data_IF_620658881967
#
_entry.id   IF_620658881967
#
_cell.length_a   1.000
_cell.length_b   1.000
_cell.length_c   1.000
_cell.angle_alpha   90.00
_cell.angle_beta   90.00
_cell.angle_gamma   90.00
#
_symmetry.space_group_name_H-M   'P 1'
#
loop_
_entity.id
_entity.type
_entity.pdbx_description
1 polymer ?
#
# COMPACT_ATOMS: atom_id res chain seq x y z
N UNK A 1 -2.48 21.72 20.73
CA UNK A 1 -3.89 21.44 21.14
C UNK A 1 -4.56 20.20 21.30
N UNK A 2 -3.35 19.08 21.39
CA UNK A 2 -4.58 17.96 21.49
C UNK A 2 -5.75 17.32 20.54
N UNK A 3 -5.93 18.55 19.97
CA UNK A 3 -7.00 17.93 18.33
C UNK A 3 -6.34 17.92 17.18
N UNK A 4 -6.85 16.79 16.36
CA UNK A 4 -5.78 17.10 14.94
C UNK A 4 -6.75 17.87 14.29
N UNK A 5 -6.16 18.57 12.80
CA UNK A 5 -6.66 19.81 12.51
C UNK A 5 -8.32 20.17 12.29
N UNK A 6 -8.39 18.30 12.00
CA UNK A 6 -10.03 17.55 11.26
C UNK A 6 -10.79 18.55 11.92
N UNK A 7 -10.47 17.67 13.49
CA UNK A 7 -11.34 17.77 14.83
C UNK A 7 -11.40 19.41 14.78
N UNK A 8 -10.25 20.20 14.73
CA UNK A 8 -10.67 21.19 15.54
C UNK A 8 -11.42 21.96 14.23
N UNK A 9 -11.66 22.05 12.83
CA UNK A 9 -12.35 22.40 11.95
C UNK A 9 -13.81 22.19 12.37
N UNK A 10 -14.24 21.01 13.04
CA UNK A 10 -15.29 20.45 13.54
C UNK A 10 -15.64 21.03 14.87
N UNK A 11 -15.22 21.55 15.47
CA UNK A 11 -15.30 22.06 16.67
C UNK A 11 -15.62 23.85 16.63
N UNK A 12 -14.80 24.41 15.28
CA UNK A 12 -14.67 25.74 14.97
C UNK A 12 -16.29 26.04 14.34
N UNK A 13 -17.38 24.60 13.62
CA UNK A 13 -17.88 25.23 13.06
C UNK A 13 -17.53 25.08 11.13
N UNK A 14 -16.29 24.75 11.01
CA UNK A 14 -16.20 24.97 9.48
C UNK A 14 -16.10 24.15 8.70
N UNK A 15 -16.48 23.06 9.39
CA UNK A 15 -16.20 21.65 8.40
C UNK A 15 -17.42 20.59 9.27
N UNK A 16 -18.20 19.45 8.60
CA UNK A 16 -18.48 18.66 8.85
C UNK A 16 -17.76 17.79 9.48
N UNK A 17 -18.21 16.76 9.94
CA UNK A 17 -17.30 15.35 9.72
C UNK A 17 -17.43 14.66 8.53
N UNK A 18 -16.59 13.80 7.98
CA UNK A 18 -16.36 12.77 6.61
C UNK A 18 -16.72 11.70 7.12
N UNK A 19 -16.52 11.23 8.50
CA UNK A 19 -16.71 9.72 8.89
C UNK A 19 -17.86 9.21 8.71
N UNK A 20 -17.95 8.29 7.89
CA UNK A 20 -18.82 7.10 7.48
C UNK A 20 -20.40 6.95 8.93
N UNK A 21 -19.59 7.27 9.81
CA UNK A 21 -20.52 7.15 11.39
C UNK A 21 -20.93 8.23 11.86
N UNK A 22 -20.75 9.49 11.32
CA UNK A 22 -21.09 10.95 11.69
C UNK A 22 -21.98 10.91 11.29
N UNK A 23 -23.07 10.14 11.65
CA UNK A 23 -24.82 10.18 11.90
C UNK A 23 -25.02 11.11 12.57
N UNK A 24 -26.37 12.36 12.29
CA UNK A 24 -26.91 13.13 13.38
C UNK A 24 -27.54 11.75 14.46
N UNK A 25 -27.06 11.79 15.97
CA UNK A 25 -27.56 10.71 16.50
C UNK A 25 -28.97 11.14 16.72
N UNK A 26 -29.65 10.14 17.14
CA UNK A 26 -31.10 10.14 17.45
C UNK A 26 -31.75 11.06 17.91
N UNK A 27 -31.03 11.86 18.58
CA UNK A 27 -31.52 13.07 19.45
C UNK A 27 -31.11 14.17 18.04
N UNK A 28 -30.43 13.95 17.26
CA UNK A 28 -30.75 15.40 15.90
C UNK A 28 -29.59 16.12 16.65
N UNK A 29 -28.02 15.95 17.05
CA UNK A 29 -27.22 16.41 17.66
C UNK A 29 -26.09 15.44 16.39
N UNK A 30 -24.84 16.32 16.28
CA UNK A 30 -24.07 15.88 15.53
C UNK A 30 -22.97 15.00 16.33
N UNK A 31 -22.62 14.16 15.67
CA UNK A 31 -21.76 12.67 16.17
C UNK A 31 -20.34 12.90 15.37
N UNK A 32 -19.38 12.42 15.88
CA UNK A 32 -18.24 12.12 15.19
C UNK A 32 -17.30 10.76 15.78
N UNK A 33 -17.48 10.22 14.62
CA UNK A 33 -16.22 9.05 14.90
C UNK A 33 -14.73 9.29 15.73
N UNK A 34 -14.12 8.82 16.45
CA UNK A 34 -13.17 9.33 16.95
C UNK A 34 -11.94 7.95 17.53
N UNK A 35 -10.89 8.70 17.63
CA UNK A 35 -9.59 7.93 18.13
C UNK A 35 -9.27 8.58 19.22
N UNK A 36 -8.82 8.26 20.59
CA UNK A 36 -8.91 9.07 21.62
C UNK A 36 -7.39 7.87 21.97
N UNK A 37 -6.29 8.89 21.94
CA UNK A 37 -4.88 8.62 22.36
C UNK A 37 -4.07 8.87 23.68
N UNK A 38 -4.02 7.65 24.48
CA UNK A 38 -3.73 7.66 26.29
C UNK A 38 -1.94 7.96 26.23
N UNK A 39 -1.56 8.59 26.86
CA UNK A 39 0.25 8.49 27.33
C UNK A 39 0.45 7.14 27.75
N UNK A 40 -0.16 6.17 28.26
CA UNK A 40 -0.36 4.91 28.85
C UNK A 40 -1.29 3.87 27.93
N UNK A 41 -1.31 2.62 28.27
CA UNK A 41 -2.30 2.12 27.46
C UNK A 41 -3.78 1.80 28.19
N UNK A 42 -4.46 2.36 28.16
CA UNK A 42 -5.74 2.24 28.41
C UNK A 42 -6.47 1.28 29.37
N UNK A 43 -6.58 1.58 31.08
CA UNK A 43 -6.81 0.13 31.99
C UNK A 43 -8.56 0.61 32.46
N UNK A 44 -9.03 0.10 32.87
CA UNK A 44 -10.51 0.04 33.01
C UNK A 44 -10.69 0.96 33.91
N UNK A 45 -10.27 2.06 34.58
CA UNK A 45 -10.37 3.15 35.02
C UNK A 45 -10.42 4.55 33.86
N UNK A 46 -9.29 4.71 32.98
CA UNK A 46 -9.53 5.39 31.55
C UNK A 46 -10.80 5.12 31.10
N UNK A 47 -10.95 3.65 30.88
CA UNK A 47 -12.24 3.44 30.29
C UNK A 47 -13.56 3.69 30.29
N UNK A 48 -13.97 3.70 31.91
CA UNK A 48 -14.78 4.09 32.68
C UNK A 48 -14.97 5.72 32.80
N UNK A 49 -13.82 6.19 32.60
CA UNK A 49 -14.09 8.05 32.63
C UNK A 49 -14.35 8.39 31.22
N UNK A 50 -13.46 7.85 30.58
CA UNK A 50 -14.19 7.88 29.22
C UNK A 50 -15.41 7.77 28.69
N UNK A 51 -16.16 6.51 28.92
CA UNK A 51 -17.01 6.16 28.97
C UNK A 51 -18.59 6.95 29.47
N UNK A 52 -18.16 7.41 31.08
CA UNK A 52 -19.08 7.98 31.56
C UNK A 52 -19.08 9.12 31.06
N UNK A 53 -17.63 10.02 30.90
CA UNK A 53 -17.79 11.27 30.03
C UNK A 53 -18.87 11.70 29.01
N UNK A 54 -18.79 10.47 27.98
CA UNK A 54 -19.48 10.27 26.63
C UNK A 54 -21.01 9.84 26.96
N UNK A 55 -21.46 9.29 28.03
CA UNK A 55 -22.51 8.95 28.51
C UNK A 55 -23.45 10.33 28.28
N UNK A 56 -22.49 11.14 29.51
CA UNK A 56 -23.03 12.34 29.89
C UNK A 56 -23.60 13.08 29.31
N UNK A 57 -23.24 13.39 27.93
CA UNK A 57 -23.59 14.13 26.62
C UNK A 57 -24.44 13.37 25.55
N UNK A 58 -25.07 12.15 26.36
CA UNK A 58 -26.59 11.32 25.56
C UNK A 58 -25.44 10.13 24.64
N UNK A 59 -24.38 10.13 24.64
CA UNK A 59 -23.69 8.91 23.57
C UNK A 59 -24.56 7.63 24.32
N UNK A 60 -24.70 6.84 23.62
CA UNK A 60 -25.69 5.39 23.95
C UNK A 60 -24.72 4.39 23.42
N UNK A 61 -24.47 2.93 24.41
CA UNK A 61 -23.21 1.75 23.51
C UNK A 61 -24.57 0.56 22.82
N UNK A 62 -25.53 1.11 22.71
CA UNK A 62 -26.63 -0.09 21.96
C UNK A 62 -25.98 0.13 20.88
N UNK A 63 -25.34 -0.74 20.15
CA UNK A 63 -24.87 -0.77 18.77
C UNK A 63 -23.96 0.61 18.50
N UNK A 64 -23.43 0.92 19.13
CA UNK A 64 -21.66 1.82 19.23
C UNK A 64 -20.43 1.16 18.88
N UNK A 65 -19.64 1.42 18.21
CA UNK A 65 -18.19 0.97 18.21
C UNK A 65 -17.58 1.56 19.61
N UNK A 66 -17.11 0.90 20.41
CA UNK A 66 -16.04 1.22 21.59
C UNK A 66 -14.91 -0.10 21.58
N UNK A 67 -14.05 0.23 21.25
CA UNK A 67 -12.38 -0.76 21.28
C UNK A 67 -11.82 -0.19 21.40
N UNK A 68 -10.91 -1.02 22.80
CA UNK A 68 -9.95 -0.89 23.26
C UNK A 68 -8.35 -1.85 21.99
N UNK A 69 -7.61 -0.47 21.72
CA UNK A 69 -6.49 -1.28 20.85
C UNK A 69 -5.83 -1.98 21.56
N UNK A 70 -5.23 -3.23 21.70
CA UNK A 70 -4.60 -4.42 22.21
C UNK A 70 -2.75 -3.88 21.90
N UNK A 71 -2.58 -3.01 20.79
CA UNK A 71 -1.34 -2.54 20.16
C UNK A 71 -0.90 -0.96 19.90
N UNK A 72 -2.24 -0.60 20.79
CA UNK A 72 -1.88 0.82 20.35
C UNK A 72 -2.57 1.46 21.62
N UNK A 73 -1.49 2.61 22.60
CA UNK A 73 -2.35 2.81 23.63
C UNK A 73 -3.66 4.40 23.12
N UNK A 74 -4.66 3.37 22.48
CA UNK A 74 -6.01 4.11 22.22
C UNK A 74 -7.08 3.33 21.78
N UNK A 75 -8.32 4.60 22.65
CA UNK A 75 -9.50 3.91 22.43
C UNK A 75 -10.18 4.36 21.00
N UNK A 76 -10.57 3.19 20.23
CA UNK A 76 -11.56 3.76 19.18
C UNK A 76 -12.97 3.72 19.06
N UNK A 77 -13.55 4.81 18.59
CA UNK A 77 -15.38 5.19 19.42
C UNK A 77 -16.24 5.54 18.04
N UNK A 78 -17.22 5.58 17.80
CA UNK A 78 -17.79 5.99 16.66
C UNK A 78 -19.08 6.64 17.63
N UNK A 79 -20.33 7.57 16.72
CA UNK A 79 -20.88 8.03 16.92
C UNK A 79 -20.65 8.97 18.48
N UNK A 80 -19.69 9.21 18.33
CA UNK A 80 -19.85 10.29 20.07
C UNK A 80 -20.03 11.38 19.76
N UNK A 81 -20.81 12.32 20.78
CA UNK A 81 -21.45 13.75 20.67
C UNK A 81 -20.30 14.72 20.35
N UNK A 82 -20.29 15.65 19.22
CA UNK A 82 -19.36 16.73 18.91
C UNK A 82 -19.00 17.39 20.18
N UNK A 83 -20.02 17.53 21.08
CA UNK A 83 -20.13 18.38 22.26
C UNK A 83 -19.41 17.33 23.57
N UNK A 84 -19.07 16.83 23.56
CA UNK A 84 -18.14 15.27 24.67
C UNK A 84 -17.04 15.91 23.96
N UNK A 85 -15.98 16.03 23.24
CA UNK A 85 -15.01 16.26 22.81
C UNK A 85 -13.80 17.05 23.59
N UNK A 86 -14.47 17.99 23.71
CA UNK A 86 -13.88 19.35 24.72
C UNK A 86 -13.47 18.57 26.44
N UNK A 87 -14.29 17.88 26.62
CA UNK A 87 -14.49 17.03 28.30
C UNK A 87 -13.64 15.73 28.14
N UNK A 88 -13.67 14.95 27.01
CA UNK A 88 -12.71 14.17 26.55
C UNK A 88 -11.08 14.29 26.51
N UNK A 89 -11.20 15.53 25.99
CA UNK A 89 -9.81 16.08 25.84
C UNK A 89 -9.23 16.14 27.25
N UNK A 90 -9.90 16.93 28.25
CA UNK A 90 -9.68 16.75 29.94
C UNK A 90 -9.36 15.52 30.89
N UNK A 91 -9.45 14.54 30.35
CA UNK A 91 -9.48 13.77 31.27
C UNK A 91 -7.46 13.13 31.03
N UNK A 92 -7.65 12.57 32.25
CA UNK A 92 -6.38 12.29 32.67
C UNK A 92 -5.88 10.97 31.61
N UNK A 93 -4.67 11.36 31.35
CA UNK A 93 -4.01 10.60 29.84
C UNK A 93 -4.28 10.62 28.61
N UNK A 94 -4.98 11.48 28.53
CA UNK A 94 -5.76 11.91 27.13
C UNK A 94 -4.51 12.53 26.71
N UNK A 95 -3.93 12.52 25.40
CA UNK A 95 -2.78 12.98 24.76
C UNK A 95 -3.07 13.84 23.34
N UNK A 96 -4.26 12.89 22.53
CA UNK A 96 -4.55 13.19 21.19
C UNK A 96 -5.64 12.80 21.12
N UNK A 97 -6.71 13.25 20.59
CA UNK A 97 -8.21 13.18 19.27
C UNK A 97 -8.28 13.37 18.47
N UNK A 98 -8.04 12.51 17.67
CA UNK A 98 -8.28 12.85 16.17
C UNK A 98 -9.65 12.42 15.69
N UNK A 99 -10.09 12.37 14.78
CA UNK A 99 -11.38 12.12 13.61
C UNK A 99 -10.36 10.81 13.07
N UNK A 100 -11.60 9.46 13.19
CA UNK A 100 -12.10 8.85 11.97
C UNK A 100 -11.33 9.26 10.75
N UNK A 101 -10.55 8.61 9.98
CA UNK A 101 -10.47 8.83 8.59
C UNK A 101 -11.41 7.97 7.95
N UNK A 102 -12.19 8.21 6.72
CA UNK A 102 -12.84 7.36 5.87
C UNK A 102 -11.32 7.05 5.06
N UNK A 103 -11.50 5.89 4.67
CA UNK A 103 -10.84 4.80 3.89
C UNK A 103 -11.07 4.57 2.83
N UNK A 104 -10.51 5.23 1.93
CA UNK A 104 -10.75 5.14 0.26
C UNK A 104 -10.13 4.40 -0.43
N UNK A 105 -10.10 4.08 -1.24
CA UNK A 105 -8.95 3.01 -2.54
C UNK A 105 -8.48 4.02 -3.30
N UNK A 106 -7.26 4.36 -3.14
CA UNK A 106 -7.09 5.53 -3.87
C UNK A 106 -6.44 4.86 -5.72
N UNK A 107 -6.76 4.20 -5.66
CA UNK A 107 -6.30 3.27 -7.43
C UNK A 107 -7.22 3.36 -7.85
N UNK A 108 -8.52 3.80 -8.10
CA UNK A 108 -9.78 4.30 -8.68
C UNK A 108 -9.34 6.08 -9.35
N UNK A 109 -8.64 6.90 -8.62
CA UNK A 109 -8.38 8.02 -8.85
C UNK A 109 -6.71 8.34 -9.58
N UNK A 110 -5.60 7.64 -8.77
CA UNK A 110 -4.61 7.71 -9.01
C UNK A 110 -4.12 7.05 -10.75
N UNK A 111 -4.68 5.99 -11.22
CA UNK A 111 -4.88 5.71 -12.40
C UNK A 111 -5.47 6.24 -13.69
N UNK A 112 -5.79 6.98 -13.22
CA UNK A 112 -6.85 8.21 -14.04
C UNK A 112 -6.49 9.36 -13.84
N UNK A 113 -5.27 9.84 -13.15
CA UNK A 113 -4.79 11.05 -12.51
C UNK A 113 -3.57 10.91 -13.08
N UNK A 114 -2.65 10.08 -13.26
CA UNK A 114 -1.72 9.52 -14.35
C UNK A 114 -1.84 9.24 -15.81
N UNK A 115 -3.08 9.27 -15.87
CA UNK A 115 -3.42 9.21 -17.73
C UNK A 115 -3.04 7.63 -18.04
N UNK A 116 -3.20 6.72 -17.38
CA UNK A 116 -3.12 5.55 -17.34
C UNK A 116 -4.59 5.03 -18.30
N UNK A 117 -5.33 5.16 -17.12
CA UNK A 117 -6.83 4.70 -17.10
C UNK A 117 -7.69 6.03 -18.07
N UNK A 118 -8.69 5.70 -19.23
CA UNK A 118 -9.55 6.56 -19.62
C UNK A 118 -10.49 7.66 -17.96
N UNK A 119 -10.66 8.29 -17.95
CA UNK A 119 -11.42 9.32 -17.66
C UNK A 119 -12.21 10.54 -18.32
N UNK A 120 -12.97 11.44 -17.82
CA UNK A 120 -13.96 12.61 -18.74
C UNK A 120 -12.49 13.58 -18.45
N UNK A 121 -11.74 13.52 -17.76
CA UNK A 121 -10.82 14.63 -17.54
C UNK A 121 -9.66 15.23 -18.94
N UNK A 122 -8.77 13.73 -19.39
CA UNK A 122 -8.31 14.09 -20.19
C UNK A 122 -8.63 12.68 -21.57
N UNK A 123 -8.00 13.41 -22.48
CA UNK A 123 -8.28 13.15 -24.27
C UNK A 123 -8.03 11.44 -24.48
N UNK A 124 -6.50 11.68 -24.08
CA UNK A 124 -5.83 10.32 -24.34
C UNK A 124 -5.10 10.07 -22.89
N UNK A 125 -5.34 8.40 -22.82
CA UNK A 125 -5.00 8.04 -21.90
C UNK A 125 -4.07 6.72 -22.33
N UNK A 126 -3.06 5.98 -21.93
CA UNK A 126 -2.42 4.87 -22.69
C UNK A 126 -3.39 3.44 -22.57
N UNK A 127 -4.59 3.58 -21.84
CA UNK A 127 -5.62 2.42 -22.17
C UNK A 127 -6.10 2.51 -23.58
N UNK A 128 -6.36 3.95 -23.49
CA UNK A 128 -7.46 4.34 -24.88
C UNK A 128 -6.67 4.17 -26.08
N UNK A 129 -4.89 4.02 -25.72
CA UNK A 129 -4.34 3.65 -26.73
C UNK A 129 -3.78 2.30 -26.90
N UNK A 130 -4.60 1.90 -26.26
CA UNK A 130 -4.48 -0.21 -26.33
C UNK A 130 -3.18 -0.43 -25.52
N UNK A 131 -2.44 0.41 -24.42
CA UNK A 131 -1.77 0.02 -23.82
C UNK A 131 -1.82 -0.78 -22.39
N UNK A 132 -1.89 -2.24 -21.62
CA UNK A 132 -2.13 -2.51 -20.70
C UNK A 132 -1.19 -3.50 -20.23
N UNK A 133 -0.22 -3.67 -20.92
CA UNK A 133 1.31 -4.74 -20.40
C UNK A 133 0.90 -6.00 -20.58
N UNK A 134 -0.26 -6.28 -21.82
CA UNK A 134 -0.16 -7.63 -22.70
C UNK A 134 1.10 -8.17 -22.59
N UNK A 135 1.41 -9.19 -22.64
CA UNK A 135 2.60 -10.09 -22.69
C UNK A 135 3.90 -9.24 -22.30
N UNK A 136 3.53 -9.06 -21.03
CA UNK A 136 4.78 -8.20 -20.35
C UNK A 136 5.26 -8.86 -18.97
N UNK A 137 5.79 -9.15 -18.37
CA UNK A 137 6.22 -10.00 -17.15
C UNK A 137 7.23 -8.42 -16.27
N UNK A 138 6.53 -8.65 -15.13
CA UNK A 138 7.01 -7.75 -13.71
C UNK A 138 7.13 -8.56 -13.30
N UNK A 139 8.33 -8.68 -12.51
CA UNK A 139 9.06 -9.24 -11.18
C UNK A 139 8.54 -8.13 -9.88
N UNK A 140 7.80 -8.61 -9.11
CA UNK A 140 7.80 -8.34 -7.70
C UNK A 140 8.54 -8.67 -7.06
N UNK A 141 9.76 -7.73 -6.35
CA UNK A 141 10.35 -7.90 -5.15
C UNK A 141 9.72 -7.41 -3.56
N UNK A 142 9.38 -8.20 -2.73
CA UNK A 142 8.64 -7.98 -1.98
C UNK A 142 8.60 -8.58 -0.57
N UNK A 143 7.64 -8.71 -0.25
CA UNK A 143 7.29 -9.95 1.40
C UNK A 143 6.82 -11.62 0.71
N UNK A 144 6.93 -11.46 -0.89
CA UNK A 144 5.99 -13.17 -1.61
C UNK A 144 4.57 -11.84 -2.16
N UNK A 145 4.15 -12.76 -2.84
CA UNK A 145 2.50 -12.76 -3.69
C UNK A 145 1.26 -13.22 -3.48
N UNK A 146 0.35 -13.51 -2.71
CA UNK A 146 -0.59 -14.51 -2.81
C UNK A 146 -1.07 -14.43 -4.47
N UNK A 147 -0.33 -15.14 -4.95
CA UNK A 147 -0.89 -15.51 -6.43
C UNK A 147 -2.66 -15.60 -7.01
N UNK A 148 -3.26 -16.09 -5.25
CA UNK A 148 -4.35 -16.66 -5.72
C UNK A 148 -5.49 -15.57 -5.40
N UNK A 149 -5.05 -14.66 -4.86
CA UNK A 149 -5.82 -13.28 -4.83
C UNK A 149 -6.44 -12.74 -5.80
N UNK A 150 -8.15 -12.59 -5.59
CA UNK A 150 -9.18 -12.36 -6.78
C UNK A 150 -8.63 -11.14 -7.50
N UNK A 151 -7.80 -10.40 -7.43
CA UNK A 151 -7.39 -9.25 -7.75
C UNK A 151 -6.39 -9.20 -9.00
N UNK A 152 -5.60 -10.58 -8.51
CA UNK A 152 -4.50 -11.28 -9.39
C UNK A 152 -4.92 -11.80 -10.14
N UNK A 153 -6.20 -12.08 -10.59
CA UNK A 153 -6.53 -13.02 -12.10
C UNK A 153 -5.81 -12.45 -13.15
N UNK A 154 -6.53 -13.09 -14.35
CA UNK A 154 -5.98 -12.98 -15.58
C UNK A 154 -6.85 -11.89 -15.96
N UNK A 155 -6.06 -11.31 -17.11
CA UNK A 155 -6.93 -9.73 -17.17
C UNK A 155 -8.07 -10.10 -19.04
N UNK A 156 -8.32 -11.40 -19.18
CA UNK A 156 -9.22 -12.19 -19.96
C UNK A 156 -10.43 -12.87 -19.22
N UNK A 157 -10.03 -13.44 -18.38
CA UNK A 157 -10.79 -14.37 -16.99
C UNK A 157 -12.44 -13.56 -17.29
N UNK A 158 -13.18 -14.34 -17.01
CA UNK A 158 -14.96 -14.11 -17.78
C UNK A 158 -15.41 -14.09 -16.33
N UNK A 159 -15.08 -14.86 -15.14
CA UNK A 159 -15.96 -14.77 -13.84
C UNK A 159 -15.13 -14.18 -12.77
N UNK A 160 -13.63 -13.85 -12.72
CA UNK A 160 -12.81 -13.11 -12.08
C UNK A 160 -13.00 -13.91 -10.49
N UNK A 161 -12.14 -15.26 -10.88
CA UNK A 161 -12.34 -15.87 -9.59
C UNK A 161 -11.22 -16.66 -9.37
N UNK A 162 -9.97 -16.19 -9.96
CA UNK A 162 -8.57 -16.65 -10.15
C UNK A 162 -8.50 -18.53 -10.34
N UNK A 163 -9.25 -18.84 -11.37
CA UNK A 163 -9.65 -20.26 -11.43
C UNK A 163 -9.53 -20.61 -13.17
N UNK A 164 -8.88 -21.02 -13.83
CA UNK A 164 -9.22 -21.74 -14.75
C UNK A 164 -10.04 -22.49 -15.43
N UNK A 165 -11.56 -22.09 -15.87
CA UNK A 165 -12.42 -22.55 -15.99
C UNK A 165 -12.44 -23.25 -17.36
N UNK A 166 -13.29 -24.19 -18.21
CA UNK A 166 -12.84 -24.98 -18.83
C UNK A 166 -13.25 -24.14 -20.86
N UNK A 167 -13.89 -22.78 -20.40
CA UNK A 167 -14.13 -22.58 -21.52
C UNK A 167 -13.07 -20.26 -21.45
N UNK A 168 -11.93 -20.37 -20.47
CA UNK A 168 -10.86 -20.02 -20.37
C UNK A 168 -9.82 -20.19 -21.30
N UNK A 169 -8.82 -19.37 -21.52
CA UNK A 169 -7.37 -19.75 -22.53
C UNK A 169 -6.64 -19.47 -20.57
N UNK A 170 -5.73 -20.96 -20.29
CA UNK A 170 -4.78 -21.39 -19.15
C UNK A 170 -4.06 -20.51 -19.64
N UNK A 171 -4.41 -19.48 -18.80
CA UNK A 171 -2.66 -18.00 -19.08
C UNK A 171 -2.92 -17.86 -17.82
N UNK A 172 -2.34 -17.92 -16.91
CA UNK A 172 -2.07 -17.98 -15.10
C UNK A 172 -1.74 -16.35 -15.02
N UNK A 173 -1.68 -15.15 -14.91
CA UNK A 173 -1.46 -14.08 -14.34
C UNK A 173 0.54 -14.56 -13.79
N UNK A 174 0.02 -15.28 -12.92
CA UNK A 174 0.93 -15.67 -12.33
C UNK A 174 2.07 -16.83 -13.22
N UNK A 175 2.93 -16.64 -13.04
CA UNK A 175 4.30 -17.71 -14.46
C UNK A 175 4.98 -18.07 -13.53
N UNK A 176 5.53 -17.50 -12.69
CA UNK A 176 6.94 -18.08 -11.79
C UNK A 176 7.27 -17.13 -10.56
N UNK A 177 7.89 -18.02 -9.77
CA UNK A 177 8.53 -17.56 -8.51
C UNK A 177 9.27 -17.42 -7.53
N UNK A 178 10.39 -17.02 -6.84
CA UNK A 178 11.31 -17.44 -6.00
C UNK A 178 11.24 -17.03 -4.91
N UNK A 179 11.56 -17.81 -3.53
CA UNK A 179 11.83 -17.62 -2.23
C UNK A 179 13.28 -17.55 -2.13
N UNK A 180 13.57 -16.25 -1.73
CA UNK A 180 15.36 -16.02 -1.53
C UNK A 180 15.67 -15.73 -0.38
N UNK A 181 14.38 -15.78 0.35
CA UNK A 181 15.00 -15.33 2.44
C UNK A 181 15.31 -17.07 2.55
N UNK A 182 16.29 -16.54 3.70
CA UNK A 182 17.08 -18.22 4.57
C UNK A 182 17.83 -18.16 3.55
N UNK A 183 17.80 -18.36 2.24
CA UNK A 183 19.18 -19.04 1.50
C UNK A 183 20.35 -19.14 1.90
N UNK A 184 21.59 -19.41 1.90
CA UNK A 184 22.81 -19.61 1.02
C UNK A 184 23.18 -19.56 0.03
N UNK A 185 23.66 -18.47 -0.35
CA UNK A 185 24.48 -18.30 -2.26
C UNK A 185 23.66 -18.45 -3.39
N UNK A 186 22.78 -19.41 -3.78
CA UNK A 186 22.11 -19.39 -4.75
C UNK A 186 20.68 -19.81 -4.92
N UNK A 187 20.05 -19.99 -3.92
CA UNK A 187 18.67 -20.91 -3.94
C UNK A 187 17.57 -20.13 -4.01
N UNK A 188 16.79 -20.67 -4.88
CA UNK A 188 15.19 -20.60 -4.53
C UNK A 188 14.74 -21.94 -3.26
N UNK A 189 14.21 -21.72 -2.18
CA UNK A 189 13.41 -21.95 -1.38
C UNK A 189 12.32 -22.72 -1.83
N UNK A 190 11.34 -21.93 -2.65
CA UNK A 190 10.12 -22.47 -3.21
C UNK A 190 10.32 -21.30 -4.21
N UNK A 191 9.67 -22.30 -5.15
CA UNK A 191 8.98 -21.66 -6.78
C UNK A 191 7.71 -20.57 -6.29
N UNK A 192 6.87 -20.88 -5.29
CA UNK A 192 5.54 -20.40 -5.47
C UNK A 192 5.74 -19.73 -3.96
N UNK A 193 6.35 -18.73 -3.82
CA UNK A 193 5.99 -18.33 -2.38
C UNK A 193 4.90 -17.15 -2.47
N UNK A 194 4.76 -18.19 -1.06
CA UNK A 194 3.52 -16.96 -0.35
C UNK A 194 3.42 -15.48 0.29
N UNK A 195 2.76 -14.87 0.35
CA UNK A 195 2.90 -13.55 1.44
C UNK A 195 1.93 -13.57 2.59
N UNK A 196 2.64 -13.59 3.68
CA UNK A 196 2.91 -13.81 4.56
C UNK A 196 2.45 -12.42 6.03
N UNK A 197 3.07 -11.38 4.99
CA UNK A 197 2.77 -9.90 5.87
C UNK A 197 1.52 -9.14 4.91
N UNK A 198 1.53 -9.52 3.32
CA UNK A 198 0.24 -8.87 2.46
C UNK A 198 1.13 -7.51 1.58
N UNK A 199 1.97 -7.10 2.01
CA UNK A 199 3.00 -5.80 1.28
C UNK A 199 2.86 -6.07 -0.14
N UNK A 200 4.05 -7.34 -0.37
CA UNK A 200 3.93 -7.66 -1.78
C UNK A 200 2.49 -8.14 -2.78
N UNK A 201 1.90 -8.72 -1.75
CA UNK A 201 0.47 -8.52 -2.42
C UNK A 201 -0.19 -7.68 -2.83
N UNK A 202 -0.36 -6.48 -1.94
CA UNK A 202 -0.67 -5.22 -2.10
C UNK A 202 -0.24 -4.49 -3.86
N UNK A 203 1.60 -4.20 -3.20
CA UNK A 203 2.27 -3.76 -4.69
C UNK A 203 2.20 -4.52 -5.59
N UNK A 204 1.60 -5.85 -5.91
CA UNK A 204 1.47 -6.35 -7.32
C UNK A 204 0.07 -5.99 -7.40
N UNK A 205 -0.78 -5.98 -6.79
CA UNK A 205 -1.98 -5.19 -7.10
C UNK A 205 -2.23 -4.08 -7.74
N UNK A 206 -1.41 -2.74 -7.58
CA UNK A 206 -1.21 -1.26 -7.81
C UNK A 206 -0.36 -1.82 -9.34
N UNK A 207 0.50 -2.62 -9.24
CA UNK A 207 1.74 -2.76 -10.11
C UNK A 207 0.66 -3.33 -11.32
N UNK A 208 -0.09 -4.60 -11.09
CA UNK A 208 -0.77 -5.38 -12.39
C UNK A 208 -1.58 -5.88 -12.16
N UNK A 209 -2.63 -5.80 -10.89
CA UNK A 209 -3.89 -6.15 -11.13
C UNK A 209 -4.79 -5.56 -11.54
N UNK A 210 -5.68 -6.68 -11.84
CA UNK A 210 -6.99 -6.89 -12.75
C UNK A 210 -7.91 -6.18 -11.93
N UNK A 211 -8.16 -5.98 -11.00
CA UNK A 211 -8.91 -5.45 -9.58
C UNK A 211 -10.14 -6.27 -9.64
N UNK A 212 -10.94 -6.26 -8.90
CA UNK A 212 -12.02 -6.48 -9.00
C UNK A 212 -13.05 -7.43 -9.77
N UNK A 213 -14.39 -7.76 -9.21
CA UNK A 213 -15.28 -7.59 -10.06
C UNK A 213 -16.06 -6.50 -10.58
N UNK A 214 -15.96 -5.70 -10.29
CA UNK A 214 -15.92 -4.29 -10.96
C UNK A 214 -15.27 -3.96 -11.45
N UNK A 215 -13.89 -4.23 -11.44
CA UNK A 215 -12.54 -3.89 -11.93
C UNK A 215 -12.37 -2.19 -11.82
N UNK A 216 -12.82 -1.45 -10.85
CA UNK A 216 -12.33 -0.05 -10.17
C UNK A 216 -11.18 0.01 -9.93
N UNK A 217 -10.37 -1.26 -8.86
CA UNK A 217 -9.43 -0.88 -8.41
C UNK A 217 -8.26 -1.29 -9.74
N UNK A 218 -8.60 -1.71 -11.03
CA UNK A 218 -7.54 -2.12 -11.71
C UNK A 218 -6.11 -1.49 -11.26
N UNK A 219 -4.75 -2.12 -11.25
CA UNK A 219 -3.71 -1.64 -11.33
C UNK A 219 -2.82 -0.88 -12.57
N UNK A 220 -1.51 -0.50 -12.72
CA UNK A 220 -1.62 -0.08 -13.85
C UNK A 220 -1.32 -0.39 -15.18
N UNK A 221 -0.98 -1.94 -15.17
CA UNK A 221 -0.71 -2.78 -16.24
C UNK A 221 -1.46 -4.49 -16.02
N UNK A 222 -2.80 -4.48 -16.10
CA UNK A 222 -3.18 -5.02 -15.60
C UNK A 222 -3.24 -6.37 -16.29
N UNK A 223 -2.77 -6.41 -18.09
CA UNK A 223 -2.68 -7.27 -18.90
C UNK A 223 -1.16 -8.01 -18.90
N UNK A 224 -0.20 -7.28 -18.02
CA UNK A 224 1.14 -7.84 -17.43
C UNK A 224 0.86 -9.21 -16.35
N UNK A 225 1.99 -9.88 -16.93
CA UNK A 225 2.36 -11.46 -16.24
C UNK A 225 3.06 -11.30 -14.86
N UNK A 226 2.79 -11.67 -13.86
CA UNK A 226 3.65 -11.64 -12.38
C UNK A 226 4.47 -12.67 -12.65
N UNK A 227 5.53 -12.17 -11.96
CA UNK A 227 6.98 -12.99 -11.42
C UNK A 227 6.99 -12.48 -9.84
N UNK A 228 6.88 -13.57 -8.82
CA UNK A 228 7.29 -13.22 -7.64
C UNK A 228 8.49 -13.61 -6.97
N UNK A 229 9.28 -12.74 -6.15
CA UNK A 229 10.56 -13.14 -5.81
C UNK A 229 10.12 -12.55 -4.28
N UNK A 230 9.90 -13.47 -3.59
CA UNK A 230 10.25 -12.87 -1.41
C UNK A 230 11.47 -12.64 -1.63
N UNK A 231 11.92 -11.47 -1.38
CA UNK A 231 12.84 -11.04 -0.65
C UNK A 231 13.11 -10.68 0.93
N UNK A 232 12.13 -10.70 1.50
CA UNK A 232 11.46 -10.43 2.43
C UNK A 232 11.11 -11.37 3.65
N UNK A 233 10.92 -11.37 5.00
CA UNK A 233 10.06 -12.73 5.26
C UNK A 233 8.66 -11.90 5.74
N UNK A 234 8.15 -12.91 6.66
CA UNK A 234 6.52 -12.72 7.22
C UNK A 234 5.80 -11.37 7.49
N UNK A 235 7.05 -10.93 8.56
CA UNK A 235 7.00 -9.84 9.32
C UNK A 235 7.31 -8.91 8.45
N UNK A 236 7.76 -8.38 7.46
CA UNK A 236 7.99 -7.63 6.46
C UNK A 236 9.44 -7.17 6.30
N UNK A 237 10.02 -7.72 7.05
CA UNK A 237 11.88 -7.55 7.34
C UNK A 237 12.38 -8.12 6.57
N UNK A 238 13.89 -7.41 6.08
CA UNK A 238 14.69 -8.84 5.27
C UNK A 238 15.90 -8.59 5.67
N UNK A 239 16.97 -8.63 4.42
CA UNK A 239 18.60 -8.32 5.21
C UNK A 239 18.82 -8.32 3.36
N UNK A 240 20.67 -7.66 3.40
CA UNK A 240 21.11 -8.25 1.94
C UNK A 240 21.34 -8.85 1.36
N UNK A 241 21.20 -10.05 1.81
CA UNK A 241 21.56 -11.15 1.54
C UNK A 241 20.53 -11.94 0.40
N UNK A 242 19.06 -11.54 1.07
CA UNK A 242 17.94 -12.21 -0.16
C UNK A 242 17.85 -11.03 -0.76
N UNK A 243 18.10 -10.33 -0.28
CA UNK A 243 17.96 -8.83 -1.70
C UNK A 243 18.87 -9.12 -2.80
N UNK A 244 19.96 -9.60 -2.77
CA UNK A 244 20.93 -9.83 -3.38
C UNK A 244 20.41 -11.28 -4.72
N UNK A 245 20.32 -12.28 -3.42
CA UNK A 245 19.60 -13.66 -4.14
C UNK A 245 18.50 -13.44 -4.67
N UNK A 246 17.41 -12.47 -4.86
CA UNK A 246 16.65 -12.22 -5.63
C UNK A 246 16.86 -11.25 -6.45
N UNK A 247 17.59 -10.10 -6.63
CA UNK A 247 18.00 -9.54 -7.74
C UNK A 247 19.00 -10.30 -8.80
N UNK A 248 20.13 -11.71 -8.33
CA UNK A 248 20.38 -12.20 -8.66
C UNK A 248 19.56 -13.56 -9.59
N UNK A 249 18.55 -13.78 -9.25
CA UNK A 249 17.70 -14.57 -9.18
C UNK A 249 17.27 -14.23 -10.79
N UNK A 250 16.75 -13.04 -10.90
CA UNK A 250 15.80 -12.32 -11.59
C UNK A 250 16.86 -11.98 -12.61
N UNK A 251 17.62 -11.71 -12.92
CA UNK A 251 19.14 -11.40 -13.88
C UNK A 251 19.27 -13.02 -14.48
N UNK A 252 19.31 -14.02 -13.74
CA UNK A 252 19.36 -15.29 -14.17
C UNK A 252 18.08 -15.60 -15.10
N UNK A 253 16.72 -15.20 -14.90
CA UNK A 253 15.73 -15.01 -15.43
C UNK A 253 15.45 -14.28 -16.49
N UNK A 254 16.16 -13.67 -16.41
CA UNK A 254 15.58 -12.61 -17.77
C UNK A 254 14.78 -12.70 -18.95
N UNK A 255 15.71 -14.12 -19.24
CA UNK A 255 14.58 -14.56 -20.60
C UNK A 255 14.47 -16.02 -20.65
N UNK A 256 13.82 -16.38 -19.03
CA UNK A 256 13.21 -17.80 -18.94
C UNK A 256 12.06 -17.32 -20.43
N UNK A 257 11.66 -18.97 -21.05
CA UNK A 257 10.39 -19.06 -21.16
C UNK A 257 9.41 -19.90 -20.58
N UNK A 258 8.21 -18.83 -19.94
CA UNK A 258 7.79 -19.12 -18.48
C UNK A 258 6.17 -20.88 -18.95
N UNK A 259 6.59 -20.82 -20.18
CA UNK A 259 5.66 -22.09 -20.95
C UNK A 259 4.10 -21.67 -21.13
N UNK A 260 3.67 -20.26 -20.50
CA UNK A 260 2.34 -19.99 -20.80
C UNK A 260 2.51 -19.15 -22.13
N UNK A 261 1.47 -19.47 -22.65
CA UNK A 261 0.97 -19.14 -24.24
C UNK A 261 1.91 -17.75 -24.26
N UNK A 262 2.90 -18.55 -25.13
CA UNK A 262 3.59 -17.57 -26.48
C UNK A 262 4.01 -16.03 -26.08
N UNK A 263 3.58 -15.19 -25.22
CA UNK A 263 3.62 -13.77 -25.17
C UNK A 263 4.33 -13.11 -23.76
N UNK A 264 4.37 -14.56 -22.79
CA UNK A 264 5.17 -13.76 -21.87
C UNK A 264 6.28 -14.46 -21.74
N UNK A 265 7.73 -13.99 -22.40
CA UNK A 265 8.79 -14.77 -22.12
C UNK A 265 9.79 -13.34 -21.63
N UNK A 266 10.53 -13.99 -20.53
CA UNK A 266 11.89 -13.24 -19.61
C UNK A 266 10.78 -12.15 -18.49
N UNK A 267 11.77 -11.70 -18.24
CA UNK A 267 11.57 -10.47 -17.15
C UNK A 267 11.65 -9.25 -17.65
N UNK A 268 10.53 -8.12 -18.18
CA UNK A 268 10.85 -6.62 -18.13
C UNK A 268 10.90 -5.83 -17.39
N UNK A 269 10.19 -5.78 -16.23
CA UNK A 269 10.35 -4.65 -15.41
C UNK A 269 10.45 -5.42 -13.54
N UNK A 270 11.45 -4.90 -13.36
CA UNK A 270 11.51 -4.96 -11.63
C UNK A 270 11.11 -4.11 -11.09
N UNK A 271 10.18 -4.61 -9.77
CA UNK A 271 9.46 -3.61 -9.14
C UNK A 271 10.22 -4.10 -7.48
N UNK A 272 10.96 -2.65 -6.53
CA UNK A 272 11.23 -3.17 -5.57
C UNK A 272 10.46 -1.81 -4.78
N UNK A 273 9.74 -1.70 -3.92
CA UNK A 273 8.70 -1.60 -3.00
C UNK A 273 10.00 -1.15 -1.57
N UNK A 274 11.05 -1.46 -1.42
CA UNK A 274 11.54 -1.66 0.03
C UNK A 274 12.94 -0.76 -0.18
N UNK A 275 14.09 -0.87 0.81
CA UNK A 275 15.03 -0.07 0.90
C UNK A 275 16.02 -0.64 2.85
N UNK A 276 16.62 0.34 2.77
CA UNK A 276 17.75 -0.21 4.05
C UNK A 276 16.95 0.65 4.96
N UNK A 277 16.54 -0.01 6.27
CA UNK A 277 15.91 0.95 7.03
C UNK A 277 16.90 1.81 7.77
N UNK A 278 16.69 3.20 7.47
CA UNK A 278 17.51 4.01 8.17
C UNK A 278 17.77 3.78 9.92
N UNK A 279 18.56 3.26 10.42
CA UNK A 279 18.63 2.79 12.10
C UNK A 279 19.75 3.70 12.79
N UNK A 280 20.19 4.79 11.98
CA UNK A 280 20.99 5.99 12.80
C UNK A 280 21.11 7.23 12.46
N UNK A 281 20.80 8.08 13.44
CA UNK A 281 21.51 9.49 13.08
C UNK A 281 22.53 9.73 12.81
N UNK A 282 22.48 9.79 11.38
CA UNK A 282 24.20 9.81 10.26
C UNK A 282 24.57 9.31 9.37
N UNK A 283 23.48 7.90 9.42
CA UNK A 283 23.39 6.85 8.23
C UNK A 283 22.82 7.44 6.96
N UNK A 284 23.74 8.44 6.45
CA UNK A 284 23.44 8.94 5.46
C UNK A 284 23.46 8.26 3.92
N UNK A 285 22.02 8.94 3.17
CA UNK A 285 22.26 8.94 1.62
C UNK A 285 23.04 7.63 1.15
N UNK A 286 22.91 6.98 0.85
CA UNK A 286 23.27 5.66 -0.01
C UNK A 286 23.94 6.77 -1.16
N UNK A 287 25.11 6.20 -1.50
CA UNK A 287 25.75 7.09 -2.19
C UNK A 287 25.99 6.28 -3.96
N UNK A 288 25.24 5.23 -4.03
CA UNK A 288 25.28 4.20 -5.19
C UNK A 288 25.75 2.96 -5.47
N UNK A 289 27.06 3.14 -4.40
CA UNK A 289 28.01 2.67 -4.46
C UNK A 289 27.84 0.65 -3.32
N UNK A 290 26.59 0.88 -2.72
CA UNK A 290 25.94 -0.83 -2.37
C UNK A 290 25.78 -1.84 -3.44
N UNK A 291 26.46 -2.93 -2.53
CA UNK A 291 26.47 -4.00 -3.39
C UNK A 291 24.76 -4.08 -3.96
N UNK A 292 23.62 -4.07 -3.41
CA UNK A 292 22.46 -3.81 -3.82
C UNK A 292 22.54 -2.23 -4.90
N UNK A 293 22.76 -1.15 -5.10
CA UNK A 293 22.93 -0.52 -5.94
C UNK A 293 23.75 -1.07 -7.12
N UNK A 294 24.60 -1.71 -7.23
CA UNK A 294 25.53 -2.12 -8.13
C UNK A 294 24.75 -3.42 -8.99
N UNK A 295 24.29 -4.25 -7.74
CA UNK A 295 23.50 -5.23 -9.02
C UNK A 295 22.11 -4.85 -9.48
N UNK A 296 21.32 -3.48 -9.18
CA UNK A 296 20.46 -3.18 -9.50
C UNK A 296 20.90 -2.71 -10.88
N UNK A 297 22.08 -1.81 -11.10
CA UNK A 297 22.80 -1.34 -12.32
C UNK A 297 23.39 -2.47 -12.88
N UNK A 298 23.40 -3.41 -12.67
CA UNK A 298 23.22 -5.06 -13.38
C UNK A 298 22.33 -5.63 -13.96
N UNK A 299 21.61 -5.51 -13.82
CA UNK A 299 20.11 -5.80 -13.62
C UNK A 299 19.90 -4.75 -15.09
N UNK A 300 19.69 -3.91 -14.81
CA UNK A 300 19.44 -2.75 -15.89
C UNK A 300 20.47 -2.80 -17.10
N UNK A 301 21.45 -2.98 -17.03
CA UNK A 301 22.64 -3.46 -18.04
C UNK A 301 22.29 -4.84 -18.93
N UNK A 302 21.81 -5.50 -17.99
CA UNK A 302 21.25 -6.75 -18.87
C UNK A 302 19.81 -6.73 -19.67
N UNK A 303 19.41 -5.16 -19.11
CA UNK A 303 18.23 -5.12 -20.06
C UNK A 303 16.55 -4.79 -19.52
N UNK A 304 16.91 -5.21 -18.37
CA UNK A 304 15.56 -4.77 -17.40
C UNK A 304 15.21 -3.78 -16.94
N UNK A 305 14.29 -3.21 -16.84
CA UNK A 305 13.85 -1.75 -16.06
C UNK A 305 13.41 -2.05 -14.77
N UNK A 306 14.28 -1.27 -13.91
CA UNK A 306 14.45 -1.66 -12.61
C UNK A 306 13.60 0.15 -11.96
N UNK A 307 12.81 -0.36 -11.43
CA UNK A 307 11.75 0.28 -10.53
C UNK A 307 11.81 0.92 -9.38
N UNK A 308 12.24 1.65 -8.31
CA UNK A 308 12.39 1.50 -7.12
C UNK A 308 11.85 2.85 -5.90
N UNK A 309 11.25 2.61 -5.13
CA UNK A 309 11.00 3.58 -3.93
C UNK A 309 12.31 4.16 -3.65
N UNK A 310 12.08 5.47 -3.63
CA UNK A 310 13.17 6.61 -2.81
C UNK A 310 13.19 6.22 -1.71
N UNK A 311 11.90 5.63 -0.44
CA UNK A 311 12.32 5.50 1.12
C UNK A 311 11.23 6.50 1.42
N UNK A 312 11.36 6.34 2.32
CA UNK A 312 9.70 7.01 3.51
C UNK A 312 10.97 8.25 4.82
N UNK A 313 12.07 7.72 4.34
CA UNK A 313 13.06 8.85 5.77
C UNK A 313 13.20 10.66 5.45
N UNK A 314 12.20 10.77 4.69
CA UNK A 314 12.45 12.33 4.58
C UNK A 314 13.15 12.96 3.17
N UNK A 315 13.36 14.47 3.34
CA UNK A 315 14.15 15.08 2.20
C UNK A 315 15.21 14.56 2.32
N UNK A 316 16.37 13.80 1.62
CA UNK A 316 17.80 13.54 1.57
C UNK A 316 17.80 12.26 2.13
N UNK A 317 17.21 11.41 1.80
CA UNK A 317 17.53 10.01 1.87
C UNK A 317 17.17 9.03 0.86
N UNK A 318 18.50 8.92 0.16
CA UNK A 318 17.57 7.34 -0.49
C UNK A 318 18.43 5.92 -0.40
N UNK A 319 17.08 5.13 -0.21
CA UNK A 319 17.65 3.88 -0.28
C UNK A 319 18.44 3.13 -0.91
N UNK A 320 19.26 2.05 -0.58
CA UNK A 320 20.28 1.61 -1.33
C UNK A 320 20.04 0.82 -2.75
N UNK A 321 18.66 0.92 -2.65
CA UNK A 321 18.10 0.06 -4.46
C UNK A 321 17.86 1.38 -5.05
N UNK A 322 16.91 2.53 -4.62
CA UNK A 322 16.96 3.58 -5.40
C UNK A 322 18.17 4.22 -5.80
N UNK A 323 18.89 4.28 -4.96
CA UNK A 323 20.24 5.15 -5.49
C UNK A 323 21.49 4.32 -6.56
N UNK A 324 20.99 3.71 -6.65
CA UNK A 324 21.44 2.52 -8.60
C UNK A 324 21.13 3.63 -9.08
N UNK A 325 22.98 4.01 -10.07
CA UNK A 325 22.51 4.92 -11.38
C UNK A 325 21.52 4.81 -12.24
N UNK A 326 21.02 3.55 -12.60
CA UNK A 326 20.08 2.96 -13.77
C UNK A 326 18.51 2.94 -13.31
N UNK A 327 19.00 3.26 -11.80
CA UNK A 327 17.39 2.77 -11.22
C UNK A 327 15.90 4.03 -11.70
N UNK A 328 14.77 3.81 -11.85
CA UNK A 328 14.11 4.38 -12.07
C UNK A 328 13.59 4.80 -10.60
N UNK A 329 13.96 5.95 -9.85
CA UNK A 329 13.57 6.14 -8.46
C UNK A 329 11.96 6.84 -8.48
N UNK A 330 11.22 6.24 -7.37
CA UNK A 330 9.96 6.75 -7.29
C UNK A 330 9.88 7.40 -6.13
N UNK A 331 9.38 8.75 -6.06
CA UNK A 331 8.88 9.26 -4.74
C UNK A 331 7.45 9.43 -4.94
N UNK A 332 6.96 10.07 -3.96
CA UNK A 332 5.73 10.19 -3.55
C UNK A 332 5.10 11.61 -4.16
N UNK A 333 3.77 11.48 -4.57
CA UNK A 333 3.12 12.79 -4.86
C UNK A 333 1.61 12.45 -4.13
N UNK A 334 1.02 13.84 -3.57
CA UNK A 334 0.15 13.53 -2.66
C UNK A 334 -1.03 14.03 -4.22
N UNK A 335 -1.81 13.25 -4.79
CA UNK A 335 -3.05 13.30 -5.51
C UNK A 335 -4.23 14.40 -4.93
N UNK A 336 -4.57 14.81 -3.84
CA UNK A 336 -5.67 14.52 -3.49
C UNK A 336 -6.74 13.73 -3.73
N UNK A 337 -6.22 12.75 -4.48
CA UNK A 337 -7.35 12.18 -4.11
C UNK A 337 -8.39 12.15 -5.20
N UNK A 338 -7.75 12.97 -6.43
CA UNK A 338 -8.52 13.91 -7.40
C UNK A 338 -7.78 13.41 -8.61
N UNK A 339 -8.45 13.57 -10.03
CA UNK A 339 -8.28 13.04 -11.46
C UNK A 339 -7.26 14.45 -11.87
N UNK A 340 -7.64 15.78 -11.25
CA UNK A 340 -7.21 16.81 -11.91
C UNK A 340 -5.49 16.80 -11.15
N UNK A 341 -4.53 16.80 -12.36
CA UNK A 341 -3.35 17.14 -11.62
C UNK A 341 -3.15 18.60 -11.42
N UNK A 342 -3.77 19.53 -11.49
CA UNK A 342 -3.12 20.96 -11.00
C UNK A 342 -3.07 21.20 -9.94
N UNK A 343 -4.12 20.36 -8.76
CA UNK A 343 -4.20 20.17 -7.45
C UNK A 343 -3.00 19.06 -6.68
N UNK A 344 -2.29 18.47 -7.55
CA UNK A 344 -1.25 17.51 -7.33
C UNK A 344 0.13 18.32 -5.98
N UNK A 345 0.34 18.14 -5.54
CA UNK A 345 1.42 18.64 -4.83
C UNK A 345 2.85 17.49 -4.23
N UNK A 346 4.14 17.79 -4.11
CA UNK A 346 5.05 16.99 -3.80
C UNK A 346 4.67 16.89 -2.13
N UNK A 347 5.00 15.66 -1.50
CA UNK A 347 4.88 15.68 0.37
C UNK A 347 6.24 15.93 0.62
N UNK A 348 6.21 17.19 1.40
CA UNK A 348 7.51 17.43 2.65
C UNK A 348 7.74 16.89 3.65
N UNK A 349 7.34 15.69 3.51
CA UNK A 349 7.40 14.78 4.67
C UNK A 349 8.89 14.24 4.28
#
# INVERSE_FOLDING_TARGET
>A
NGFDDRLQMILAGERESVSLTSIIGNDGRPTVAIIVHYAWHPGPTDIESLRSTIEAHGWKSDGSWFMVMDHLDAIVLDHVPVISLIDIWKLEGVVLVEEQSVIVPYLDKATKGSKVRTSGVYDETLRGLGYHGSGKVIAILDTGVDNEHFSLDDFSDNNRDNTNDPDEIEDPKWVGGCDSTGVGQSGCNDEDPDDGDGHGTHVAGIALGTGDSSRVNQGYSPGSYLVDVKVMEDYGGGNSQSILAGLQWVINNRDTDWGNNASSRGIQVVSMSFGRASSAVGDSNEDGTSAEANLVNQASENGLVCVAAIGNDGANNVNSVGAADTSITVGWLDDKNTIDRNDDSISSN
#
